data_IF_504608340735
#
_entry.id   IF_504608340735
#
_cell.length_a   1.000
_cell.length_b   1.000
_cell.length_c   1.000
_cell.angle_alpha   90.00
_cell.angle_beta   90.00
_cell.angle_gamma   90.00
#
_symmetry.space_group_name_H-M   'P 1'
#
loop_
_entity.id
_entity.type
_entity.pdbx_description
1 polymer ?
#
# COMPACT_ATOMS: atom_id res chain seq x y z
N UNK A 1 -3.68 16.71 11.96
CA UNK A 1 -3.96 15.78 11.26
C UNK A 1 -2.33 14.45 11.20
N UNK A 2 -2.66 13.61 11.56
CA UNK A 2 -1.59 12.62 11.56
C UNK A 2 -0.66 12.12 10.40
N UNK A 3 0.62 12.44 10.67
CA UNK A 3 1.61 11.80 9.20
C UNK A 3 2.21 10.90 9.94
N UNK A 4 2.83 10.34 9.20
CA UNK A 4 4.28 9.11 9.31
C UNK A 4 5.19 9.91 9.06
N UNK A 5 6.53 9.54 9.37
CA UNK A 5 8.21 9.81 9.41
C UNK A 5 8.00 8.72 8.74
N UNK A 6 8.92 9.15 7.69
CA UNK A 6 9.44 8.01 6.36
C UNK A 6 10.94 9.33 6.02
N UNK A 7 11.64 8.14 5.30
CA UNK A 7 12.96 8.01 5.14
C UNK A 7 13.31 7.39 3.59
N UNK A 8 14.16 8.39 2.79
CA UNK A 8 14.28 8.11 1.34
C UNK A 8 16.16 7.55 1.59
N UNK A 9 16.24 5.75 1.24
CA UNK A 9 17.18 5.25 1.44
C UNK A 9 18.65 5.98 0.62
N UNK A 10 19.68 5.93 1.72
CA UNK A 10 20.59 6.56 0.29
C UNK A 10 21.41 5.63 -0.46
N UNK A 11 21.36 6.61 -1.94
CA UNK A 11 21.69 6.14 -2.93
C UNK A 11 22.82 5.14 -2.98
N UNK A 12 24.14 4.81 -2.34
CA UNK A 12 25.10 4.23 -2.46
C UNK A 12 24.50 2.60 -1.19
N UNK A 13 23.64 2.38 -0.96
CA UNK A 13 23.10 1.53 -0.25
C UNK A 13 23.02 0.22 -1.29
N UNK A 14 23.55 -0.85 -0.85
CA UNK A 14 23.32 -2.13 -2.09
C UNK A 14 22.32 -2.64 -2.04
N UNK A 15 20.89 -2.21 -1.42
CA UNK A 15 19.58 -2.54 -1.46
C UNK A 15 18.74 -1.21 -1.43
N UNK A 16 17.57 -1.10 -2.21
CA UNK A 16 16.63 -0.52 -2.44
C UNK A 16 17.38 0.76 -2.58
N UNK A 17 18.18 1.81 -2.86
CA UNK A 17 18.58 2.75 -3.45
C UNK A 17 17.64 3.97 -3.72
N UNK A 18 17.58 4.72 -2.50
CA UNK A 18 16.53 5.75 -3.34
C UNK A 18 15.70 5.71 -2.63
N UNK A 19 14.88 4.48 -2.39
CA UNK A 19 13.56 4.05 -2.44
C UNK A 19 12.64 4.56 -0.61
N UNK A 20 11.28 5.23 -0.85
CA UNK A 20 11.18 5.30 0.48
C UNK A 20 10.93 4.22 1.58
N UNK A 21 11.09 4.71 3.14
CA UNK A 21 11.37 3.22 4.39
C UNK A 21 10.83 3.88 4.90
N UNK A 22 10.37 3.31 6.04
CA UNK A 22 10.49 3.68 7.46
C UNK A 22 11.57 3.43 8.06
N UNK A 23 11.69 3.66 9.39
CA UNK A 23 12.93 3.99 10.31
C UNK A 23 13.13 2.02 10.67
N UNK A 24 14.30 1.43 10.17
CA UNK A 24 14.31 0.21 10.91
C UNK A 24 15.40 -0.57 9.96
N UNK A 25 15.94 -1.49 10.69
CA UNK A 25 16.98 -2.29 10.50
C UNK A 25 16.86 -3.71 10.47
N UNK A 26 17.92 -4.42 10.74
CA UNK A 26 18.17 -5.79 11.14
C UNK A 26 18.31 -5.63 12.39
N UNK A 27 17.09 -6.84 13.52
CA UNK A 27 17.30 -7.52 14.33
C UNK A 27 18.85 -7.98 14.91
N UNK A 28 19.27 -7.49 16.37
CA UNK A 28 20.99 -8.12 16.96
C UNK A 28 20.51 -8.70 17.42
N UNK A 29 21.01 -9.73 17.79
CA UNK A 29 21.08 -10.85 19.15
C UNK A 29 21.66 -10.24 20.36
N UNK A 30 20.86 -9.87 21.64
CA UNK A 30 19.67 -10.26 22.28
C UNK A 30 18.68 -9.50 22.02
N UNK A 31 18.60 -8.56 21.23
CA UNK A 31 17.34 -7.11 21.12
C UNK A 31 16.49 -8.06 20.69
N UNK A 32 14.98 -7.24 21.64
CA UNK A 32 13.82 -7.45 20.96
C UNK A 32 13.36 -6.47 20.10
N UNK A 33 12.28 -6.70 19.36
CA UNK A 33 11.90 -6.01 17.76
C UNK A 33 11.60 -4.62 18.29
N UNK A 34 10.91 -4.30 20.10
CA UNK A 34 10.87 -2.79 20.12
C UNK A 34 12.20 -1.83 20.22
N UNK A 35 13.27 -2.95 20.86
CA UNK A 35 14.52 -2.31 20.65
C UNK A 35 15.45 -2.10 19.70
N UNK A 36 14.95 -3.10 18.71
CA UNK A 36 15.55 -3.15 17.42
C UNK A 36 15.24 -1.73 16.91
N UNK A 37 13.73 -1.22 16.64
CA UNK A 37 13.15 -0.58 15.84
C UNK A 37 13.28 1.08 16.96
N UNK A 38 13.63 1.16 17.62
CA UNK A 38 14.05 2.46 18.84
C UNK A 38 15.53 2.93 18.34
N UNK A 39 16.86 1.22 18.46
CA UNK A 39 18.23 1.84 17.97
C UNK A 39 18.26 2.23 16.88
N UNK A 40 17.50 1.71 15.60
CA UNK A 40 17.75 1.91 14.11
C UNK A 40 16.96 3.41 14.00
N UNK A 41 16.00 3.78 14.84
CA UNK A 41 15.23 4.87 14.50
C UNK A 41 16.12 5.95 14.94
N UNK A 42 17.08 5.62 16.21
CA UNK A 42 18.53 6.82 16.99
C UNK A 42 19.37 6.76 15.84
N UNK A 43 19.52 5.43 15.08
CA UNK A 43 20.73 5.68 14.28
C UNK A 43 20.77 6.37 12.71
N UNK A 44 19.53 6.26 12.49
CA UNK A 44 18.75 6.09 11.50
C UNK A 44 18.39 7.83 10.94
N UNK A 45 17.46 8.29 12.33
CA UNK A 45 17.04 9.66 12.38
C UNK A 45 17.69 10.41 13.47
N UNK A 46 18.46 10.28 13.85
CA UNK A 46 18.43 10.42 15.19
C UNK A 46 17.45 10.54 16.57
N UNK A 47 16.46 9.69 16.00
CA UNK A 47 15.26 10.14 17.06
C UNK A 47 15.99 10.21 18.54
N UNK A 48 15.14 11.23 19.44
CA UNK A 48 15.85 11.11 20.68
C UNK A 48 14.73 10.06 21.93
N UNK A 49 15.14 8.79 21.55
CA UNK A 49 14.46 7.53 22.26
C UNK A 49 14.25 6.97 23.78
N UNK A 50 14.56 8.77 24.95
CA UNK A 50 14.41 8.40 26.12
C UNK A 50 13.60 9.95 26.13
N UNK A 51 13.35 10.38 25.33
CA UNK A 51 12.48 11.90 25.44
C UNK A 51 10.95 11.24 25.75
N UNK A 52 10.44 11.81 26.57
CA UNK A 52 8.99 11.65 27.50
C UNK A 52 8.02 11.70 26.40
N UNK A 53 7.82 13.30 25.20
CA UNK A 53 7.21 12.88 24.00
C UNK A 53 7.09 11.60 23.28
N UNK A 54 8.00 10.26 23.65
CA UNK A 54 7.24 9.40 22.45
C UNK A 54 6.40 8.25 23.48
N UNK A 55 5.38 8.32 23.06
CA UNK A 55 4.76 7.20 23.68
C UNK A 55 4.39 5.88 22.42
N UNK A 56 5.11 5.08 23.06
CA UNK A 56 5.04 3.88 22.63
C UNK A 56 4.28 2.99 22.28
N UNK A 57 3.20 2.94 21.50
CA UNK A 57 2.21 1.94 21.12
C UNK A 57 2.27 0.39 21.09
N UNK A 58 3.10 -0.29 20.40
CA UNK A 58 3.63 -0.80 20.98
C UNK A 58 3.72 -1.90 19.27
N UNK A 59 4.11 -3.04 19.34
CA UNK A 59 4.01 -3.99 18.14
C UNK A 59 2.43 -3.99 17.53
N UNK A 60 3.02 -3.91 15.73
CA UNK A 60 1.94 -4.18 15.08
C UNK A 60 1.96 -5.79 14.78
N UNK A 61 1.18 -5.75 13.47
CA UNK A 61 1.03 -7.26 13.07
C UNK A 61 2.40 -7.52 11.98
N UNK A 62 2.88 -8.28 12.18
CA UNK A 62 4.72 -8.86 12.01
C UNK A 62 3.78 -9.10 9.91
N UNK A 63 4.86 -8.48 9.24
CA UNK A 63 4.57 -8.87 7.79
C UNK A 63 6.03 -9.69 7.38
N UNK A 64 5.37 -10.11 6.31
CA UNK A 64 6.42 -11.21 5.51
C UNK A 64 6.44 -10.63 3.99
N UNK A 65 7.65 -10.54 3.68
CA UNK A 65 8.24 -10.37 2.11
C UNK A 65 9.57 -11.01 2.16
N UNK A 66 9.60 -12.06 2.24
CA UNK A 66 10.87 -13.35 2.18
C UNK A 66 11.90 -12.50 3.78
N UNK A 67 11.51 -11.76 4.09
CA UNK A 67 11.87 -11.62 5.48
C UNK A 67 10.75 -11.85 6.30
N UNK A 68 10.67 -12.08 7.84
CA UNK A 68 9.75 -11.84 8.97
C UNK A 68 10.20 -9.78 9.34
N UNK A 69 9.38 -9.02 9.39
CA UNK A 69 9.48 -7.89 9.61
C UNK A 69 8.28 -7.42 10.81
N UNK A 70 8.71 -6.95 11.84
CA UNK A 70 8.26 -6.70 13.06
C UNK A 70 7.72 -4.90 12.74
N UNK A 71 6.58 -4.57 12.58
CA UNK A 71 6.81 -2.91 12.99
C UNK A 71 6.17 -2.74 13.83
N UNK A 72 7.11 -1.45 14.68
CA UNK A 72 7.02 -1.29 16.27
C UNK A 72 6.49 0.26 15.85
N UNK A 73 4.81 0.52 16.77
CA UNK A 73 4.77 1.97 16.28
C UNK A 73 4.88 2.92 17.48
N UNK A 74 5.42 4.11 17.18
CA UNK A 74 5.47 5.01 18.48
C UNK A 74 4.66 6.03 17.74
N UNK A 75 3.70 7.27 18.66
CA UNK A 75 3.20 8.45 18.79
C UNK A 75 4.05 9.54 19.28
N UNK A 76 4.37 10.57 18.51
CA UNK A 76 4.71 12.17 19.27
C UNK A 76 3.55 12.62 19.68
N UNK A 77 3.82 13.06 20.93
CA UNK A 77 2.83 13.91 22.14
C UNK A 77 2.99 15.44 21.16
N UNK A 78 1.90 15.73 21.07
CA UNK A 78 1.49 17.34 20.74
C UNK A 78 2.23 18.43 20.73
N UNK A 79 2.97 18.01 22.28
CA UNK A 79 3.35 19.51 23.36
C UNK A 79 4.83 19.01 22.87
N UNK A 80 5.63 17.84 22.41
CA UNK A 80 7.05 17.59 22.38
C UNK A 80 7.33 17.17 20.78
N UNK A 81 6.22 17.56 19.96
CA UNK A 81 6.39 17.57 18.33
C UNK A 81 7.24 17.73 17.73
N UNK A 82 6.78 19.21 17.82
CA UNK A 82 7.66 20.04 17.65
C UNK A 82 9.65 20.06 17.73
N UNK A 83 9.92 20.32 18.94
CA UNK A 83 11.11 19.82 19.31
C UNK A 83 11.55 18.66 19.14
N UNK A 84 11.58 17.70 19.17
CA UNK A 84 11.91 16.04 18.75
C UNK A 84 11.66 16.15 16.73
N UNK A 85 10.98 17.32 16.25
CA UNK A 85 11.06 16.89 14.89
C UNK A 85 12.61 17.87 14.24
N UNK A 86 12.59 19.30 15.29
CA UNK A 86 13.86 19.82 15.27
C UNK A 86 15.17 19.10 15.65
N UNK A 87 14.85 17.96 16.34
CA UNK A 87 16.50 17.41 16.45
C UNK A 87 16.28 16.32 15.48
N UNK A 88 15.76 16.04 14.62
CA UNK A 88 15.89 14.38 13.70
C UNK A 88 16.97 14.86 12.53
N UNK A 89 18.14 14.43 12.07
CA UNK A 89 18.47 14.15 11.12
C UNK A 89 18.89 13.37 10.87
N UNK A 90 18.97 13.51 8.90
CA UNK A 90 19.44 12.05 8.35
C UNK A 90 21.07 11.34 8.51
N UNK A 91 21.37 10.41 9.15
CA UNK A 91 22.05 9.72 8.97
C UNK A 91 22.87 9.54 7.69
N UNK A 92 24.19 10.01 7.47
CA UNK A 92 25.24 10.22 6.25
C UNK A 92 24.92 9.17 5.49
N UNK A 93 24.82 7.87 6.09
CA UNK A 93 25.82 6.98 5.67
C UNK A 93 24.34 6.12 5.11
N UNK A 94 23.23 6.01 5.62
CA UNK A 94 21.88 5.36 5.36
C UNK A 94 20.69 6.36 4.51
N UNK A 95 20.58 7.30 5.45
CA UNK A 95 19.46 8.32 4.92
C UNK A 95 19.79 9.52 3.62
N UNK A 96 19.36 9.36 3.01
CA UNK A 96 19.79 10.55 2.08
C UNK A 96 18.13 12.13 2.63
N UNK A 97 17.47 11.67 3.12
CA UNK A 97 16.27 12.57 3.11
C UNK A 97 15.10 11.98 4.33
N UNK A 98 14.81 12.87 5.53
CA UNK A 98 13.84 13.00 6.14
C UNK A 98 12.49 13.80 5.73
N UNK A 99 11.34 13.11 5.68
CA UNK A 99 10.15 13.41 5.20
C UNK A 99 8.88 12.82 5.94
N UNK A 100 7.63 13.43 5.89
CA UNK A 100 6.63 12.84 5.82
C UNK A 100 5.71 12.19 5.07
N UNK A 101 4.39 12.19 5.35
CA UNK A 101 3.57 11.85 4.72
C UNK A 101 1.71 11.87 5.21
N UNK A 102 0.91 12.48 5.15
CA UNK A 102 -0.40 12.09 5.86
C UNK A 102 -0.67 10.99 5.23
N UNK A 103 -1.35 10.66 7.05
CA UNK A 103 -1.49 8.65 6.86
C UNK A 103 -3.20 8.82 6.27
N UNK A 104 -3.76 9.76 6.53
CA UNK A 104 -5.16 9.90 5.99
C UNK A 104 -5.56 9.83 4.73
N UNK A 105 -4.39 10.53 3.89
CA UNK A 105 -4.15 10.12 2.41
C UNK A 105 -3.79 8.58 1.84
N UNK A 106 -4.05 7.42 2.40
CA UNK A 106 -3.51 6.26 1.86
C UNK A 106 -5.00 5.32 2.37
N UNK A 107 -6.49 6.53 2.72
CA UNK A 107 -7.65 5.87 2.79
C UNK A 107 -8.47 5.21 1.72
N UNK A 108 -8.09 6.51 0.32
CA UNK A 108 -8.25 6.68 -0.72
C UNK A 108 -7.58 6.48 -1.93
N UNK A 109 -7.84 6.15 -3.23
CA UNK A 109 -7.41 6.00 -4.85
C UNK A 109 -6.62 7.39 -4.80
N UNK A 110 -7.77 8.06 -4.42
CA UNK A 110 -7.18 9.87 -4.93
C UNK A 110 -6.17 10.22 -4.08
N UNK A 111 -5.99 11.62 -4.47
CA UNK A 111 -4.97 12.93 -3.74
C UNK A 111 -5.79 13.36 -3.31
N UNK A 112 -5.66 13.76 -1.56
CA UNK A 112 -6.15 15.31 -1.00
C UNK A 112 -6.30 15.95 -1.50
N UNK A 113 -6.90 17.01 -1.44
CA UNK A 113 -6.66 18.20 -1.81
C UNK A 113 -5.32 18.95 -1.20
N UNK A 114 -4.45 19.29 -2.02
CA UNK A 114 -3.16 20.46 -1.92
C UNK A 114 -2.31 19.56 -1.75
N UNK A 115 -2.31 18.35 -1.77
CA UNK A 115 -1.36 17.43 -1.51
C UNK A 115 -0.72 17.48 -2.32
N UNK A 116 1.14 17.92 -1.92
CA UNK A 116 2.19 18.17 -3.38
C UNK A 116 2.21 16.67 -3.62
N UNK A 117 2.37 16.33 -4.80
CA UNK A 117 3.16 15.21 -5.50
C UNK A 117 4.09 15.84 -6.47
N UNK A 118 4.91 14.54 -6.33
CA UNK A 118 6.48 15.03 -7.25
C UNK A 118 5.86 14.42 -8.71
N UNK A 119 6.78 15.42 -9.34
CA UNK A 119 6.53 14.84 -10.80
C UNK A 119 7.07 13.44 -10.94
N UNK A 120 6.08 12.58 -11.53
CA UNK A 120 5.84 11.02 -11.99
C UNK A 120 6.80 10.18 -12.73
N UNK A 121 7.48 11.56 -13.56
CA UNK A 121 8.77 10.94 -14.36
C UNK A 121 9.50 10.70 -13.73
N UNK A 122 9.98 11.60 -12.17
CA UNK A 122 11.58 11.69 -11.68
C UNK A 122 11.26 10.89 -10.60
N UNK A 123 10.54 9.66 -10.01
CA UNK A 123 10.49 9.25 -8.88
C UNK A 123 11.03 7.42 -9.20
N UNK A 124 10.02 6.69 -10.08
CA UNK A 124 10.62 5.52 -11.01
C UNK A 124 11.08 6.01 -12.42
N UNK A 125 11.79 5.58 -12.39
CA UNK A 125 12.63 5.22 -13.59
C UNK A 125 12.11 4.24 -14.18
N UNK A 126 12.23 3.09 -13.72
CA UNK A 126 12.32 1.92 -13.98
C UNK A 126 10.95 1.63 -14.72
N UNK A 127 9.84 2.44 -14.65
CA UNK A 127 8.87 2.33 -15.37
C UNK A 127 8.01 3.30 -15.51
N UNK A 128 6.84 3.27 -16.86
CA UNK A 128 6.36 4.12 -17.28
C UNK A 128 5.57 4.91 -16.22
N UNK A 129 6.00 6.63 -16.07
CA UNK A 129 5.25 7.89 -15.29
C UNK A 129 3.74 7.44 -15.09
N UNK A 130 3.50 6.98 -13.36
CA UNK A 130 2.37 6.81 -12.93
C UNK A 130 1.72 7.77 -12.68
N UNK A 131 0.73 8.31 -13.21
CA UNK A 131 0.07 10.15 -13.10
C UNK A 131 -1.10 9.49 -11.73
N UNK A 132 -1.03 8.38 -11.98
CA UNK A 132 -2.64 8.19 -10.71
C UNK A 132 -2.24 8.52 -9.43
N UNK A 133 -3.05 8.41 -8.14
CA UNK A 133 -2.28 8.77 -7.31
C UNK A 133 -1.66 7.30 -6.25
N UNK A 134 -2.95 6.66 -6.45
CA UNK A 134 -2.63 5.28 -6.05
C UNK A 134 -2.61 4.26 -7.25
N UNK A 135 -1.66 3.50 -7.34
CA UNK A 135 -1.70 2.09 -8.82
C UNK A 135 -1.33 0.78 -7.68
N UNK A 136 -1.22 0.04 -8.64
CA UNK A 136 -0.82 -1.34 -8.38
C UNK A 136 -0.98 -2.15 -9.22
N UNK A 137 -0.07 -3.74 -8.59
CA UNK A 137 -0.17 -5.14 -9.64
C UNK A 137 -0.16 -6.02 -8.79
N UNK A 138 -1.09 -6.85 -9.61
CA UNK A 138 -1.10 -8.28 -8.33
C UNK A 138 0.31 -8.68 -8.97
N UNK A 139 1.07 -9.47 -8.22
CA UNK A 139 2.13 -9.66 -8.93
C UNK A 139 2.12 -11.54 -7.89
N UNK A 140 2.74 -12.94 -8.77
CA UNK A 140 2.71 -13.65 -8.20
C UNK A 140 4.03 -13.75 -7.62
N UNK A 141 3.43 -14.17 -5.63
CA UNK A 141 4.49 -14.16 -4.57
C UNK A 141 4.34 -15.86 -3.89
N UNK A 142 5.06 -16.65 -3.41
CA UNK A 142 5.43 -17.58 -2.40
C UNK A 142 3.83 -18.87 -2.83
N UNK A 143 3.68 -18.73 -4.17
CA UNK A 143 2.44 -19.92 -4.16
C UNK A 143 1.22 -19.52 -4.46
N UNK A 144 1.41 -17.80 -4.16
CA UNK A 144 -0.38 -17.32 -4.29
C UNK A 144 -0.03 -15.94 -5.04
N UNK A 145 -0.88 -14.66 -4.92
CA UNK A 145 -1.04 -13.72 -5.22
C UNK A 145 -0.90 -12.95 -4.08
N UNK A 146 -0.49 -10.94 -4.51
CA UNK A 146 0.30 -10.66 -3.52
C UNK A 146 0.30 -8.95 -4.08
N UNK A 147 -0.31 -8.37 -3.71
CA UNK A 147 -0.73 -6.88 -3.87
C UNK A 147 -0.09 -6.04 -3.87
N UNK A 148 0.75 -5.90 -4.84
CA UNK A 148 1.98 -4.63 -4.85
C UNK A 148 1.34 -3.24 -4.83
N UNK A 149 0.94 -2.72 -3.81
CA UNK A 149 0.40 -0.90 -3.82
C UNK A 149 1.83 -0.24 -3.87
N UNK A 150 1.29 0.77 -4.53
CA UNK A 150 2.18 1.88 -4.71
C UNK A 150 0.95 3.59 -5.18
N UNK A 151 1.56 4.38 -3.88
CA UNK A 151 0.83 5.65 -3.61
C UNK A 151 2.34 6.57 -3.96
N UNK A 152 1.38 7.42 -5.41
CA UNK A 152 2.90 9.10 -5.03
C UNK A 152 2.58 9.42 -3.68
N UNK A 153 3.84 10.55 -3.30
CA UNK A 153 3.80 11.05 -2.48
C UNK A 153 4.73 12.41 -2.81
N UNK A 154 5.48 13.53 -2.06
CA UNK A 154 5.92 14.62 -2.22
C UNK A 154 7.03 14.31 -2.52
N UNK A 155 8.03 12.89 -2.17
CA UNK A 155 9.41 12.91 -2.00
C UNK A 155 9.38 11.54 -3.17
N UNK A 156 9.06 9.98 -2.84
CA UNK A 156 9.32 8.80 -3.19
C UNK A 156 7.80 8.02 -3.45
N UNK A 157 7.91 7.13 -4.08
CA UNK A 157 6.97 6.06 -3.91
C UNK A 157 7.06 5.54 -2.54
N UNK A 158 5.79 5.26 -2.15
CA UNK A 158 5.42 4.41 -0.84
C UNK A 158 5.02 3.56 -2.12
N UNK A 159 5.56 2.26 -1.60
CA UNK A 159 5.13 1.06 -1.95
C UNK A 159 5.58 -0.20 -1.26
N UNK A 160 4.93 -1.49 -1.58
CA UNK A 160 5.08 -2.64 -1.37
C UNK A 160 5.11 -2.86 0.47
N UNK A 161 6.11 -3.23 0.80
CA UNK A 161 5.66 -3.71 2.16
C UNK A 161 5.38 -2.36 3.24
N UNK A 162 6.28 -1.38 2.56
CA UNK A 162 6.45 0.21 3.54
C UNK A 162 5.03 0.02 3.59
N UNK A 163 4.01 0.11 2.00
CA UNK A 163 3.10 0.56 2.08
C UNK A 163 1.64 -0.45 2.69
N UNK A 164 2.46 -2.21 3.12
CA UNK A 164 1.53 -2.57 3.75
C UNK A 164 1.36 -2.22 5.28
N UNK A 165 2.18 -1.89 6.17
CA UNK A 165 2.50 -1.27 7.20
C UNK A 165 1.94 -0.24 7.49
N UNK A 166 1.90 0.94 6.03
CA UNK A 166 1.03 1.93 6.54
C UNK A 166 -0.56 1.53 6.71
N UNK A 167 -1.12 1.01 5.40
CA UNK A 167 -2.30 0.22 5.30
C UNK A 167 -2.73 -0.21 6.37
N UNK A 168 -2.13 -1.16 7.27
CA UNK A 168 -2.29 -1.29 8.31
C UNK A 168 -2.36 -0.72 9.38
N UNK A 169 -2.03 0.39 9.76
CA UNK A 169 -1.60 1.16 10.48
C UNK A 169 -2.99 2.66 10.69
N UNK A 170 -3.09 2.85 9.11
CA UNK A 170 -4.53 3.52 8.75
C UNK A 170 -5.53 2.83 9.17
N UNK A 171 -5.77 1.39 9.09
CA UNK A 171 -7.38 0.46 9.44
C UNK A 171 -7.31 0.48 11.07
N UNK A 172 -6.00 0.29 11.88
CA UNK A 172 -6.24 0.90 13.45
C UNK A 172 -7.09 2.14 13.44
N UNK A 173 -5.80 3.14 12.74
CA UNK A 173 -6.30 4.50 13.51
C UNK A 173 -7.48 5.44 12.88
N UNK A 174 -8.48 5.31 11.91
CA UNK A 174 -9.14 5.21 11.42
C UNK A 174 -10.24 4.63 10.67
N UNK A 175 -10.22 4.13 9.63
CA UNK A 175 -10.76 3.13 8.81
C UNK A 175 -10.62 1.93 7.59
N UNK A 176 -11.02 0.91 7.20
CA UNK A 176 -10.62 0.78 6.39
C UNK A 176 -10.62 1.41 4.66
N UNK A 177 -9.49 1.32 4.52
CA UNK A 177 -9.55 1.87 2.81
C UNK A 177 -10.41 1.71 1.82
N UNK A 178 -10.95 2.85 1.06
CA UNK A 178 -11.83 2.53 0.44
C UNK A 178 -11.56 1.62 -1.02
N UNK A 179 -10.98 0.72 -0.92
CA UNK A 179 -10.25 -0.24 -2.08
C UNK A 179 -9.95 -1.09 -1.02
N UNK A 180 -9.76 -2.92 -2.66
CA UNK A 180 -9.19 -3.41 -1.91
C UNK A 180 -8.05 -3.67 -1.78
N UNK A 181 -7.29 -4.05 -0.45
CA UNK A 181 -5.80 -4.10 0.21
C UNK A 181 -4.95 -5.39 -0.50
N UNK A 182 -5.82 -6.69 -0.87
CA UNK A 182 -5.27 -7.55 -0.76
C UNK A 182 -5.87 -7.86 -2.95
N UNK A 183 -5.37 -8.94 -2.89
CA UNK A 183 -5.37 -9.84 -4.29
C UNK A 183 -6.19 -10.58 -3.93
N UNK A 184 -6.96 -10.57 -4.89
CA UNK A 184 -7.92 -11.80 -5.26
C UNK A 184 -7.32 -12.98 -4.79
N UNK A 185 -7.69 -14.01 -4.08
CA UNK A 185 -6.94 -14.94 -3.66
C UNK A 185 -5.69 -15.12 -3.02
N UNK A 186 -5.57 -13.38 -2.25
CA UNK A 186 -4.24 -13.50 -1.69
C UNK A 186 -4.27 -13.96 -0.12
N UNK A 187 -3.12 -14.79 0.01
CA UNK A 187 -3.29 -15.81 0.79
C UNK A 187 -3.38 -14.83 2.38
N UNK A 188 -3.48 -15.88 3.17
CA UNK A 188 -3.21 -14.78 4.66
C UNK A 188 -1.70 -14.95 4.93
N UNK A 189 -1.19 -14.02 6.32
CA UNK A 189 0.13 -14.02 6.78
C UNK A 189 0.12 -15.28 7.63
N UNK A 190 -0.61 -15.91 8.54
CA UNK A 190 -0.69 -16.89 8.95
C UNK A 190 -0.43 -18.37 7.85
N UNK A 191 -1.32 -17.79 7.21
CA UNK A 191 -0.97 -19.42 5.90
C UNK A 191 0.63 -19.70 5.75
N UNK A 192 1.04 -18.10 5.27
CA UNK A 192 2.71 -17.86 4.36
C UNK A 192 3.57 -18.02 5.73
N UNK A 193 3.44 -17.81 6.74
CA UNK A 193 4.58 -18.27 8.15
C UNK A 193 4.17 -20.03 7.95
N UNK A 194 2.93 -20.23 8.40
CA UNK A 194 2.89 -21.79 8.39
C UNK A 194 3.69 -22.63 7.48
N UNK A 195 3.65 -22.00 6.25
CA UNK A 195 4.53 -22.44 5.19
C UNK A 195 5.70 -22.52 5.10
N UNK A 196 5.96 -21.31 6.00
CA UNK A 196 7.65 -20.81 5.77
C UNK A 196 8.42 -22.12 6.60
N UNK A 197 7.16 -22.05 7.97
CA UNK A 197 7.77 -22.63 8.93
C UNK A 197 8.27 -24.27 8.40
N UNK A 198 7.13 -24.71 7.90
CA UNK A 198 6.74 -26.09 7.44
C UNK A 198 8.08 -26.18 6.37
N UNK A 199 8.37 -25.78 5.43
CA UNK A 199 9.22 -25.64 4.27
C UNK A 199 10.65 -25.38 4.99
N UNK A 200 10.85 -24.61 5.85
CA UNK A 200 12.31 -24.41 6.82
C UNK A 200 12.37 -25.73 7.90
N UNK A 201 11.28 -26.71 8.24
CA UNK A 201 11.71 -27.50 9.29
C UNK A 201 12.13 -28.89 7.75
N UNK A 202 11.03 -28.83 6.46
CA UNK A 202 11.58 -30.12 5.42
C UNK A 202 13.05 -29.45 5.12
N UNK A 203 13.92 -28.12 5.13
CA UNK A 203 14.85 -27.72 4.58
C UNK A 203 16.03 -27.94 5.21
N UNK A 204 15.98 -28.13 6.54
CA UNK A 204 17.89 -28.59 7.31
C UNK A 204 18.45 -29.57 6.41
N UNK A 205 19.51 -28.80 5.58
CA UNK A 205 20.47 -29.21 4.89
C UNK A 205 20.69 -28.28 3.74
N UNK A 206 19.69 -27.08 3.09
CA UNK A 206 20.37 -26.84 1.59
C UNK A 206 19.91 -25.21 1.37
N UNK A 207 21.16 -24.66 0.64
CA UNK A 207 21.25 -23.31 0.62
C UNK A 207 19.63 -22.80 -0.11
N UNK A 208 18.76 -22.33 0.47
CA UNK A 208 17.95 -21.69 -0.15
C UNK A 208 17.87 -20.65 -1.22
N UNK A 209 17.66 -20.35 -2.30
CA UNK A 209 17.48 -19.67 -3.15
C UNK A 209 17.03 -18.32 -2.70
N UNK A 210 17.82 -17.17 -3.15
CA UNK A 210 17.58 -15.95 -2.31
C UNK A 210 16.14 -15.48 -2.99
N UNK A 211 14.82 -15.29 -2.64
CA UNK A 211 13.91 -14.56 -3.21
C UNK A 211 13.92 -13.20 -3.44
N UNK A 212 13.57 -13.03 -4.85
CA UNK A 212 13.71 -11.09 -4.58
C UNK A 212 12.71 -10.77 -3.69
N UNK A 213 12.90 -8.92 -3.12
CA UNK A 213 11.77 -8.82 -2.59
C UNK A 213 10.71 -8.28 -3.90
N UNK A 214 10.46 -8.61 -5.20
CA UNK A 214 8.83 -7.97 -5.89
C UNK A 214 9.13 -6.64 -6.05
N UNK A 215 10.04 -5.78 -5.71
CA UNK A 215 9.43 -4.07 -5.76
C UNK A 215 10.47 -4.04 -6.59
N UNK A 216 12.24 -4.33 -6.78
CA UNK A 216 13.23 -4.63 -7.34
C UNK A 216 13.53 -5.16 -8.96
N UNK A 217 13.97 -4.66 -9.58
CA UNK A 217 13.99 -5.25 -10.91
C UNK A 217 15.41 -6.30 -10.52
N UNK A 218 14.84 -7.28 -9.81
CA UNK A 218 16.11 -8.48 -9.39
C UNK A 218 15.39 -9.56 -10.85
N UNK A 219 16.50 -10.49 -11.24
CA UNK A 219 16.78 -11.22 -12.37
C UNK A 219 15.45 -12.40 -11.78
N UNK A 220 14.54 -12.23 -10.74
CA UNK A 220 13.15 -13.02 -10.80
C UNK A 220 11.94 -12.29 -10.42
N UNK A 221 11.79 -11.10 -10.30
CA UNK A 221 11.20 -10.53 -10.27
C UNK A 221 11.12 -8.82 -11.30
N UNK A 222 10.63 -9.42 -12.46
CA UNK A 222 10.41 -8.36 -13.57
C UNK A 222 9.14 -7.48 -13.36
N UNK A 223 8.94 -7.11 -12.18
CA UNK A 223 7.57 -6.73 -11.50
C UNK A 223 7.30 -5.65 -12.72
N UNK A 224 7.81 -5.34 -14.23
CA UNK A 224 7.56 -4.85 -15.59
C UNK A 224 6.80 -6.13 -16.47
N UNK A 225 6.88 -7.72 -15.88
CA UNK A 225 5.87 -8.35 -16.29
C UNK A 225 4.39 -8.86 -16.09
N UNK A 226 4.48 -7.33 -14.97
CA UNK A 226 2.82 -7.45 -14.19
C UNK A 226 2.51 -6.24 -14.65
N UNK A 227 1.27 -6.04 -15.19
CA UNK A 227 0.26 -4.93 -15.63
C UNK A 227 0.36 -3.74 -14.37
N UNK A 228 0.71 -2.61 -14.52
CA UNK A 228 0.41 -1.71 -13.41
C UNK A 228 -1.42 -1.21 -13.85
N UNK A 229 -2.09 -1.36 -12.91
CA UNK A 229 -3.86 -1.29 -12.56
C UNK A 229 -3.67 0.41 -11.93
N UNK A 230 -4.30 0.94 -12.01
CA UNK A 230 -4.87 2.00 -11.92
C UNK A 230 -5.64 2.11 -10.41
N UNK A 231 -5.50 2.51 -9.34
CA UNK A 231 -6.00 2.30 -8.18
C UNK A 231 -7.43 3.11 -8.51
N UNK A 232 -9.34 2.54 -8.01
CA UNK A 232 -10.06 3.39 -7.65
C UNK A 232 -10.38 2.65 -6.84
N UNK A 233 -11.55 3.65 -5.99
CA UNK A 233 -12.54 3.53 -4.96
C UNK A 233 -13.58 2.96 -5.75
N UNK A 234 -14.23 2.31 -4.54
CA UNK A 234 -15.53 1.18 -4.67
C UNK A 234 -16.80 2.61 -5.30
N UNK A 235 -16.94 3.91 -4.37
CA UNK A 235 -17.73 4.83 -4.87
C UNK A 235 -17.54 5.16 -6.60
N UNK A 236 -16.28 5.34 -6.74
CA UNK A 236 -15.73 5.46 -7.99
C UNK A 236 -16.14 4.38 -9.12
N UNK A 237 -15.93 3.35 -8.56
CA UNK A 237 -15.97 2.19 -9.12
C UNK A 237 -17.82 1.89 -9.76
N UNK A 238 -18.87 2.18 -8.87
CA UNK A 238 -19.80 2.53 -9.06
C UNK A 238 -20.70 3.04 -9.67
N UNK A 239 -20.03 4.34 -10.05
CA UNK A 239 -20.09 5.52 -10.41
C UNK A 239 -20.06 5.40 -11.92
N UNK A 240 -18.81 4.86 -12.49
CA UNK A 240 -18.02 4.32 -13.69
C UNK A 240 -19.28 3.52 -14.17
N UNK A 241 -20.07 2.15 -13.35
CA UNK A 241 -20.27 1.28 -13.81
C UNK A 241 -21.80 1.40 -14.04
N UNK A 242 -22.38 2.21 -13.17
CA UNK A 242 -23.92 3.31 -13.84
C UNK A 242 -23.49 4.12 -15.13
N UNK A 243 -22.43 4.69 -15.03
CA UNK A 243 -22.40 5.61 -16.36
C UNK A 243 -22.28 4.39 -17.22
N UNK A 244 -21.34 3.37 -17.51
CA UNK A 244 -21.77 3.17 -18.17
C UNK A 244 -22.58 1.73 -18.85
N UNK A 245 -23.54 1.69 -17.44
CA UNK A 245 -24.89 0.76 -17.67
C UNK A 245 -26.26 1.73 -18.40
N UNK A 246 -25.53 3.50 -18.20
CA UNK A 246 -26.47 4.59 -18.52
C UNK A 246 -26.11 4.49 -19.91
N UNK A 247 -24.98 4.63 -20.39
CA UNK A 247 -24.66 4.64 -21.95
C UNK A 247 -25.11 3.16 -22.89
N UNK A 248 -24.98 1.80 -22.21
CA UNK A 248 -25.58 0.56 -22.98
C UNK A 248 -26.86 0.95 -22.92
N UNK A 249 -27.89 1.70 -21.81
CA UNK A 249 -29.11 2.07 -22.03
C UNK A 249 -29.25 3.03 -23.40
N UNK A 250 -29.10 4.21 -23.65
CA UNK A 250 -28.79 4.82 -24.61
C UNK A 250 -28.47 4.31 -25.92
N UNK A 251 -27.48 3.60 -25.88
CA UNK A 251 -27.04 3.25 -27.42
C UNK A 251 -27.84 1.88 -27.66
N UNK A 252 -29.15 1.38 -26.94
CA UNK A 252 -30.29 0.49 -27.01
C UNK A 252 -29.82 -0.73 -26.89
N UNK A 253 -28.58 -1.37 -26.02
CA UNK A 253 -28.07 -2.56 -25.96
C UNK A 253 -28.62 -3.53 -24.85
N UNK A 254 -29.54 -2.63 -24.21
CA UNK A 254 -30.54 -3.02 -22.91
C UNK A 254 -31.87 -3.02 -23.33
N UNK A 255 -32.57 -4.02 -24.01
CA UNK A 255 -34.08 -4.20 -24.14
C UNK A 255 -35.17 -5.51 -23.09
N UNK A 256 -35.78 -5.48 -22.71
CA UNK A 256 -36.33 -6.27 -22.34
C UNK A 256 -38.09 -6.80 -22.74
N UNK A 257 -38.84 -7.80 -22.63
CA UNK A 257 -39.83 -8.47 -23.54
C UNK A 257 -40.87 -8.49 -22.39
N UNK A 258 -41.73 -8.12 -22.35
CA UNK A 258 -43.42 -7.95 -21.23
C UNK A 258 -44.08 -9.03 -22.36
N UNK A 259 -45.16 -9.53 -21.81
CA UNK A 259 -46.57 -9.82 -22.41
C UNK A 259 -47.57 -8.88 -21.69
N UNK A 260 -48.53 -8.80 -23.48
CA UNK A 260 -49.47 -7.75 -23.38
C UNK A 260 -50.65 -8.61 -22.89
N UNK A 261 -51.41 -7.96 -22.65
CA UNK A 261 -53.00 -8.40 -22.20
C UNK A 261 -53.53 -9.47 -22.82
N UNK A 262 -53.16 -9.92 -24.06
CA UNK A 262 -53.34 -10.70 -24.86
C UNK A 262 -52.72 -12.03 -25.00
N UNK A 263 -51.15 -12.45 -24.00
CA UNK A 263 -50.24 -12.76 -23.38
C UNK A 263 -49.13 -12.93 -24.81
N UNK A 264 -49.23 -11.78 -26.13
CA UNK A 264 -48.24 -11.46 -26.84
C UNK A 264 -46.82 -11.30 -26.46
N UNK A 265 -46.15 -11.65 -26.21
CA UNK A 265 -44.43 -10.93 -26.15
C UNK A 265 -44.23 -9.87 -27.18
N UNK A 266 -43.99 -8.85 -26.06
CA UNK A 266 -43.66 -7.50 -27.19
C UNK A 266 -42.91 -6.82 -26.13
N UNK A 267 -41.59 -6.29 -27.06
CA UNK A 267 -40.63 -5.30 -26.06
C UNK A 267 -41.45 -4.01 -24.93
N UNK A 268 -40.91 -4.20 -23.90
CA UNK A 268 -41.64 -3.31 -22.70
C UNK A 268 -41.06 -1.80 -22.65
N UNK A 269 -42.42 -1.06 -23.45
CA UNK A 269 -41.84 0.30 -23.94
C UNK A 269 -41.32 1.27 -22.61
N UNK A 270 -41.32 0.95 -21.38
CA UNK A 270 -40.79 1.54 -20.35
C UNK A 270 -39.55 1.10 -19.49
N UNK A 271 -38.95 -0.03 -19.54
CA UNK A 271 -38.17 -0.90 -19.65
C UNK A 271 -36.97 0.05 -19.44
N UNK A 272 -36.46 0.56 -19.98
CA UNK A 272 -35.34 1.76 -19.80
C UNK A 272 -35.47 3.13 -19.49
N UNK A 273 -36.47 3.86 -18.98
CA UNK A 273 -37.03 4.81 -18.32
C UNK A 273 -37.14 4.00 -17.20
N UNK A 274 -37.36 3.22 -16.60
CA UNK A 274 -37.42 1.89 -15.10
C UNK A 274 -36.16 1.80 -14.59
N UNK A 275 -35.51 1.28 -15.73
CA UNK A 275 -34.18 0.89 -15.81
C UNK A 275 -33.34 2.10 -15.24
N UNK A 276 -33.15 3.15 -16.07
CA UNK A 276 -32.66 3.98 -15.55
C UNK A 276 -32.69 4.71 -14.71
N UNK A 277 -34.10 4.91 -14.04
CA UNK A 277 -34.22 5.09 -12.50
C UNK A 277 -33.68 4.24 -11.15
N UNK A 278 -33.40 3.18 -11.89
CA UNK A 278 -33.17 2.79 -10.36
C UNK A 278 -31.58 2.57 -10.31
N UNK A 279 -30.85 2.23 -11.49
CA UNK A 279 -29.55 2.97 -11.65
C UNK A 279 -29.23 4.41 -10.93
N UNK A 280 -29.55 5.21 -11.32
CA UNK A 280 -29.47 6.58 -11.18
C UNK A 280 -29.73 6.73 -9.19
N UNK A 281 -30.43 5.99 -8.67
CA UNK A 281 -30.79 5.64 -7.34
C UNK A 281 -30.20 4.98 -6.36
N UNK A 282 -29.21 3.89 -6.95
CA UNK A 282 -28.50 2.89 -6.30
C UNK A 282 -27.00 3.32 -6.14
#
# INVERSE_FOLDING_TARGET
ELHVLLTTRALHLSSHPGQASLPGGKMDAPETPAETALRESEEEVYLPIDDEGLVRLGLGKPCEHGKVVHPYFVLLSPLSTSRILSQLRPSPDEVSRIWSHPLRALLSSEAPPGLKLRNPSTVDRHRPAQECYRSFSDVDWFGGKYRLHRFRSAQEHLKGLTCDILLYAVSLLYASPSFNVHAPQQRTFDSLVEEIVQRHKRRQGRASQRWGDGESGDKQGTSEAFGTVQGRDWVAVAKDEVQESLAGLENGLDSREAKDERGETREDPDWVTRRRRTLINA
#
